data_IF_365694155500
#
_entry.id   IF_365694155500
#
_cell.length_a   1.000
_cell.length_b   1.000
_cell.length_c   1.000
_cell.angle_alpha   90.00
_cell.angle_beta   90.00
_cell.angle_gamma   90.00
#
_symmetry.space_group_name_H-M   'P 1'
#
loop_
_entity.id
_entity.type
_entity.pdbx_description
1 polymer ?
#
# COMPACT_ATOMS: atom_id res chain seq x y z
N UNK A 1 -12.85 -11.93 -18.71
CA UNK A 1 -13.79 -13.00 -18.22
C UNK A 1 -13.34 -14.04 -17.34
N UNK A 2 -11.89 -13.64 -16.81
CA UNK A 2 -11.34 -14.68 -16.43
C UNK A 2 -11.93 -14.54 -14.62
N UNK A 3 -10.63 -12.86 -14.47
CA UNK A 3 -10.68 -12.60 -12.99
C UNK A 3 -11.82 -12.47 -12.74
N UNK A 4 -12.79 -11.88 -13.30
CA UNK A 4 -14.55 -11.75 -12.69
C UNK A 4 -15.27 -13.13 -12.03
N UNK A 5 -14.99 -14.48 -12.78
CA UNK A 5 -15.04 -15.80 -12.49
C UNK A 5 -14.33 -16.34 -11.02
N UNK A 6 -12.86 -15.93 -10.94
CA UNK A 6 -12.06 -16.28 -9.92
C UNK A 6 -12.85 -15.65 -8.44
N UNK A 7 -13.12 -14.06 -8.43
CA UNK A 7 -13.96 -13.77 -7.47
C UNK A 7 -15.00 -14.79 -6.55
N UNK A 8 -15.96 -15.46 -7.36
CA UNK A 8 -16.96 -16.39 -7.59
C UNK A 8 -16.43 -17.76 -6.58
N UNK A 9 -15.08 -17.26 -6.68
CA UNK A 9 -14.61 -18.95 -5.59
C UNK A 9 -13.76 -18.75 -4.20
N UNK A 10 -13.97 -17.25 -3.95
CA UNK A 10 -14.11 -16.68 -2.60
C UNK A 10 -15.59 -16.00 -1.88
N UNK A 11 -15.79 -16.43 -0.80
CA UNK A 11 -16.66 -15.81 0.12
C UNK A 11 -17.05 -14.62 0.12
N UNK A 12 -18.14 -14.26 -0.04
CA UNK A 12 -18.73 -12.92 -0.08
C UNK A 12 -17.86 -11.60 1.18
N UNK A 13 -17.74 -11.08 1.11
CA UNK A 13 -17.33 -9.56 1.79
C UNK A 13 -18.23 -9.96 3.13
N UNK A 14 -17.81 -9.47 3.83
CA UNK A 14 -18.51 -9.50 5.62
C UNK A 14 -19.44 -8.08 5.47
N UNK A 15 -20.56 -8.00 5.79
CA UNK A 15 -21.09 -7.21 5.83
C UNK A 15 -21.03 -6.01 6.84
N UNK A 16 -21.74 -4.68 6.85
CA UNK A 16 -20.78 -3.85 7.46
C UNK A 16 -21.23 -3.67 9.20
N UNK A 17 -22.34 -4.80 9.75
CA UNK A 17 -22.35 -5.01 10.90
C UNK A 17 -21.40 -6.01 11.15
N UNK A 18 -21.05 -7.10 10.73
CA UNK A 18 -19.78 -7.84 10.74
C UNK A 18 -18.65 -7.15 11.17
N UNK A 19 -18.63 -6.33 9.82
CA UNK A 19 -16.85 -5.50 10.41
C UNK A 19 -16.87 -4.64 11.58
N UNK A 20 -18.18 -3.99 12.11
CA UNK A 20 -18.56 -3.71 13.12
C UNK A 20 -17.94 -4.02 14.45
N UNK A 21 -18.78 -5.18 14.30
CA UNK A 21 -18.51 -6.57 15.67
C UNK A 21 -17.03 -7.04 15.56
N UNK A 22 -16.34 -6.77 14.38
CA UNK A 22 -14.94 -7.64 14.54
C UNK A 22 -14.34 -6.06 14.54
N UNK A 23 -14.32 -4.99 14.32
CA UNK A 23 -13.53 -3.50 14.76
C UNK A 23 -13.71 -3.70 16.36
N UNK A 24 -14.81 -4.14 17.02
CA UNK A 24 -15.03 -3.47 18.55
C UNK A 24 -14.11 -4.52 19.27
N UNK A 25 -13.94 -5.73 18.62
CA UNK A 25 -13.08 -7.23 18.86
C UNK A 25 -11.46 -6.81 19.53
N UNK A 26 -11.36 -6.04 17.98
CA UNK A 26 -9.79 -5.79 18.03
C UNK A 26 -9.64 -4.58 18.64
N UNK A 27 -10.13 -3.35 18.47
CA UNK A 27 -10.06 -2.24 19.41
C UNK A 27 -9.58 -2.69 20.73
N UNK A 28 -10.26 -3.85 21.28
CA UNK A 28 -10.28 -4.12 22.99
C UNK A 28 -8.83 -4.59 23.30
N UNK A 29 -8.58 -5.54 21.73
CA UNK A 29 -7.00 -6.56 22.02
C UNK A 29 -6.20 -5.43 21.43
N UNK A 30 -6.19 -4.38 20.72
CA UNK A 30 -5.34 -3.45 20.48
C UNK A 30 -4.58 -2.51 22.21
N UNK A 31 -5.15 -2.94 22.75
CA UNK A 31 -4.68 -1.76 24.12
C UNK A 31 -3.36 -2.74 24.81
N UNK A 32 -3.04 -4.23 24.34
CA UNK A 32 -2.19 -4.76 24.44
C UNK A 32 -0.58 -4.31 23.91
N UNK A 33 -0.82 -3.60 22.15
CA UNK A 33 -0.26 -3.83 21.31
C UNK A 33 0.20 -1.95 21.85
N UNK A 34 0.08 -1.70 22.49
CA UNK A 34 0.61 -0.32 22.56
C UNK A 34 1.79 -0.23 24.22
N UNK A 35 2.97 -0.60 23.14
CA UNK A 35 4.43 -1.47 23.61
C UNK A 35 4.94 -0.36 23.24
N UNK A 36 6.46 -0.36 23.43
CA UNK A 36 7.75 -0.28 22.38
C UNK A 36 8.19 -0.67 21.46
N UNK A 37 8.58 -2.20 21.52
CA UNK A 37 8.20 -3.11 20.42
C UNK A 37 7.46 -2.82 19.37
N UNK A 38 5.89 -2.89 20.04
CA UNK A 38 5.07 -2.51 18.68
C UNK A 38 5.39 -1.23 18.22
N UNK A 39 5.91 -0.19 18.62
CA UNK A 39 5.81 0.97 18.00
C UNK A 39 7.04 1.03 17.27
N UNK A 40 8.34 0.57 17.47
CA UNK A 40 9.31 0.30 17.27
C UNK A 40 9.07 -0.56 15.62
N UNK A 41 8.15 -1.68 15.70
CA UNK A 41 8.25 -2.36 14.45
C UNK A 41 6.97 -1.60 13.19
N UNK A 42 6.14 -0.84 14.01
CA UNK A 42 5.08 0.45 13.25
C UNK A 42 6.19 1.35 12.44
N UNK A 43 7.09 1.94 13.28
CA UNK A 43 8.03 2.70 12.74
C UNK A 43 9.23 2.32 11.50
N UNK A 44 9.47 0.76 12.16
CA UNK A 44 9.93 0.32 10.52
C UNK A 44 9.30 -0.30 9.32
N UNK A 45 7.65 -0.14 9.25
CA UNK A 45 7.23 -0.37 8.72
C UNK A 45 6.41 0.88 7.73
N UNK A 46 7.40 2.28 8.01
CA UNK A 46 6.70 3.47 7.44
C UNK A 46 6.99 3.42 6.38
N UNK A 47 6.69 4.08 5.01
CA UNK A 47 6.95 4.57 3.99
C UNK A 47 6.66 6.08 4.46
N UNK A 48 7.76 6.80 4.35
CA UNK A 48 7.93 8.53 4.88
C UNK A 48 7.52 9.26 3.43
N UNK A 49 6.62 9.51 3.17
CA UNK A 49 6.28 10.12 2.13
C UNK A 49 6.00 11.80 2.05
N UNK A 50 6.73 12.28 0.68
CA UNK A 50 6.42 13.36 0.57
C UNK A 50 5.59 13.04 -1.09
N UNK A 51 4.36 14.31 -1.14
CA UNK A 51 4.12 14.30 -2.50
C UNK A 51 2.96 15.11 -2.67
N UNK A 52 3.62 16.48 -1.91
CA UNK A 52 3.91 17.72 -2.44
C UNK A 52 3.75 17.87 -4.24
N UNK A 53 2.85 18.69 -4.38
CA UNK A 53 3.01 19.57 -5.84
C UNK A 53 3.85 20.62 -5.81
N UNK A 54 4.58 20.98 -4.87
CA UNK A 54 5.57 22.02 -4.21
C UNK A 54 7.00 20.98 -4.75
N UNK A 55 7.49 20.09 -4.50
CA UNK A 55 8.40 19.38 -4.12
C UNK A 55 9.33 19.62 -5.31
N UNK A 56 10.39 19.53 -5.05
CA UNK A 56 11.61 19.92 -5.63
C UNK A 56 12.99 19.01 -5.50
N UNK A 57 13.80 19.21 -6.21
CA UNK A 57 14.51 18.49 -6.09
C UNK A 57 15.55 19.12 -4.59
N UNK A 58 15.68 20.13 -4.48
CA UNK A 58 16.28 20.72 -2.96
C UNK A 58 15.03 20.25 -1.39
N UNK A 59 13.61 20.20 -1.36
CA UNK A 59 12.96 19.99 -0.34
C UNK A 59 13.10 18.58 -0.41
N UNK A 60 13.07 17.52 -1.66
CA UNK A 60 13.33 15.99 -1.24
C UNK A 60 14.34 15.80 -0.74
N UNK A 61 15.37 16.20 -1.25
CA UNK A 61 16.81 16.31 -0.70
C UNK A 61 17.05 16.51 0.84
N UNK A 62 16.24 17.76 1.18
CA UNK A 62 16.37 17.57 2.87
C UNK A 62 15.58 16.77 3.78
N UNK A 63 14.14 16.37 2.87
CA UNK A 63 13.45 15.66 3.27
C UNK A 63 14.09 14.13 3.48
N UNK A 64 14.27 13.69 2.59
CA UNK A 64 15.16 12.35 2.89
C UNK A 64 16.57 12.38 3.55
N UNK A 65 16.97 13.53 3.60
CA UNK A 65 18.12 14.05 4.57
C UNK A 65 17.64 14.17 5.85
N UNK A 66 16.82 14.50 6.52
CA UNK A 66 16.16 14.34 7.66
C UNK A 66 16.18 12.71 8.62
N UNK A 67 15.34 11.71 7.33
CA UNK A 67 15.35 10.36 7.80
C UNK A 67 17.08 9.94 8.17
N UNK A 68 18.16 10.42 6.74
CA UNK A 68 19.17 9.56 7.23
C UNK A 68 19.55 10.14 8.64
N UNK A 69 19.79 11.72 8.88
CA UNK A 69 20.14 11.42 10.18
C UNK A 69 19.30 11.82 11.30
N UNK A 70 18.18 11.46 11.53
CA UNK A 70 17.05 10.69 12.41
C UNK A 70 18.29 9.21 12.33
N UNK A 71 17.97 8.20 11.95
CA UNK A 71 18.55 7.10 11.99
C UNK A 71 20.47 7.12 12.43
N UNK A 72 20.98 7.95 11.79
CA UNK A 72 22.50 8.08 12.48
C UNK A 72 22.48 8.51 14.00
N UNK A 73 21.30 9.05 14.07
CA UNK A 73 21.28 9.95 15.75
C UNK A 73 20.83 9.24 16.74
N UNK A 74 20.46 7.61 15.59
CA UNK A 74 19.38 6.78 17.11
C UNK A 74 19.75 5.64 16.53
N UNK A 75 20.93 5.14 16.34
CA UNK A 75 20.94 3.91 16.05
C UNK A 75 20.38 2.68 16.57
N UNK A 76 19.99 2.51 17.69
CA UNK A 76 19.44 1.54 18.44
C UNK A 76 17.51 1.52 18.11
N UNK A 77 17.75 2.26 17.24
CA UNK A 77 15.98 2.27 16.73
C UNK A 77 16.40 1.92 14.72
N UNK A 78 15.20 1.18 14.40
CA UNK A 78 15.11 0.57 13.00
C UNK A 78 15.37 1.76 12.16
N UNK A 79 15.73 1.83 11.01
CA UNK A 79 15.21 2.55 9.85
C UNK A 79 13.57 2.57 9.45
N UNK A 80 13.01 3.99 9.09
CA UNK A 80 11.83 3.95 7.78
C UNK A 80 12.00 2.48 7.17
N UNK A 81 10.71 2.00 6.37
CA UNK A 81 11.40 1.26 5.63
C UNK A 81 11.38 1.78 4.05
N UNK A 82 10.95 3.14 3.63
CA UNK A 82 11.46 3.42 2.65
C UNK A 82 10.83 4.89 2.63
N UNK A 83 11.66 5.85 1.44
CA UNK A 83 11.05 6.64 1.04
C UNK A 83 10.31 7.14 -0.09
N UNK A 84 8.71 7.39 -0.10
CA UNK A 84 7.89 7.50 -0.98
C UNK A 84 7.73 8.77 -1.79
N UNK A 85 8.36 9.20 -2.84
CA UNK A 85 8.46 9.94 -3.90
C UNK A 85 7.39 9.95 -5.12
N UNK A 86 7.91 11.31 -5.78
CA UNK A 86 7.15 11.23 -7.22
C UNK A 86 8.44 10.43 -7.84
N UNK A 87 8.19 10.17 -9.41
CA UNK A 87 9.25 9.47 -10.18
C UNK A 87 10.53 10.30 -10.37
N UNK A 88 10.22 11.33 -10.82
CA UNK A 88 11.68 12.09 -11.16
C UNK A 88 12.81 12.26 -10.45
N UNK A 89 12.42 12.16 -8.99
CA UNK A 89 13.21 12.40 -7.65
C UNK A 89 13.53 11.28 -7.35
N UNK A 90 13.64 10.09 -7.90
CA UNK A 90 14.05 8.75 -7.74
C UNK A 90 15.40 8.18 -7.71
N UNK A 91 16.43 8.80 -8.54
CA UNK A 91 17.68 9.40 -8.47
C UNK A 91 18.40 10.26 -7.11
N UNK A 92 17.35 11.08 -7.16
CA UNK A 92 18.00 12.13 -5.95
C UNK A 92 18.26 11.62 -4.88
N UNK A 93 16.56 10.93 -4.36
CA UNK A 93 17.13 10.05 -3.05
C UNK A 93 17.46 8.87 -3.22
N UNK A 94 17.93 8.14 -4.42
CA UNK A 94 18.81 7.03 -3.96
C UNK A 94 20.56 7.63 -3.70
N UNK A 95 20.56 8.65 -3.96
CA UNK A 95 22.30 9.28 -3.30
C UNK A 95 21.87 10.00 -1.93
N UNK A 96 20.88 10.30 -1.83
CA UNK A 96 21.10 10.48 -0.11
C UNK A 96 20.90 9.24 0.49
N UNK A 97 20.01 8.27 0.62
CA UNK A 97 19.40 6.94 1.62
C UNK A 97 21.14 6.11 0.62
N UNK A 98 21.71 6.32 0.11
CA UNK A 98 23.15 5.37 -0.35
C UNK A 98 23.68 4.94 1.52
N UNK A 99 24.27 4.25 1.22
CA UNK A 99 24.94 3.45 2.74
C UNK A 99 23.57 3.43 4.14
N UNK A 100 22.46 2.92 3.69
CA UNK A 100 21.18 3.15 4.83
C UNK A 100 20.73 1.67 3.77
N UNK A 101 19.39 0.91 5.03
CA UNK A 101 18.63 0.08 4.61
C UNK A 101 17.30 0.40 4.09
N UNK A 102 17.31 1.65 4.02
CA UNK A 102 16.54 2.31 3.67
C UNK A 102 15.81 2.54 2.26
N UNK A 103 14.55 1.96 1.58
CA UNK A 103 14.06 1.66 0.13
C UNK A 103 13.66 3.31 -0.30
N UNK A 104 13.71 3.05 -2.30
CA UNK A 104 13.08 3.84 -2.28
C UNK A 104 11.72 3.42 -3.04
N UNK A 105 10.80 4.06 -2.81
CA UNK A 105 9.34 3.86 -3.34
C UNK A 105 9.04 4.93 -4.41
N UNK A 106 8.77 4.52 -5.49
CA UNK A 106 7.88 5.62 -6.26
C UNK A 106 6.33 5.36 -6.49
N UNK A 107 5.69 6.74 -6.53
CA UNK A 107 4.31 6.50 -7.23
C UNK A 107 4.31 6.63 -8.21
N UNK A 108 3.93 5.60 -9.08
CA UNK A 108 3.77 5.81 -10.59
C UNK A 108 2.49 5.33 -11.42
N UNK A 109 2.25 4.97 -12.94
CA UNK A 109 1.32 4.33 -13.16
C UNK A 109 -0.08 5.70 -13.58
N UNK A 110 0.30 6.80 -13.80
CA UNK A 110 -0.60 7.80 -13.61
C UNK A 110 -1.51 8.24 -12.35
N UNK A 111 -0.47 8.27 -10.96
CA UNK A 111 -1.25 8.38 -9.72
C UNK A 111 -1.37 10.14 -9.56
N UNK A 112 -2.18 10.78 -8.79
CA UNK A 112 -3.07 9.83 -7.78
C UNK A 112 -4.08 9.06 -8.75
N UNK A 113 -4.50 9.07 -9.69
CA UNK A 113 -5.94 8.85 -9.98
C UNK A 113 -6.03 7.79 -11.37
N UNK A 114 -5.28 6.96 -11.76
CA UNK A 114 -4.86 6.19 -12.13
C UNK A 114 -5.78 6.62 -13.67
N UNK A 115 -5.97 8.03 -14.56
CA UNK A 115 -6.88 8.38 -15.32
C UNK A 115 -5.89 8.41 -16.71
N UNK A 116 -4.76 7.52 -17.46
CA UNK A 116 -4.38 7.48 -18.10
C UNK A 116 -4.16 6.70 -19.03
N UNK A 117 -3.46 6.74 -20.22
CA UNK A 117 -3.41 5.22 -21.24
C UNK A 117 -2.51 4.39 -20.40
N UNK A 118 -3.03 2.85 -21.07
CA UNK A 118 -2.06 1.80 -20.48
C UNK A 118 -0.46 1.91 -20.38
N UNK A 119 -0.15 2.09 -22.06
CA UNK A 119 1.34 2.54 -22.06
C UNK A 119 2.00 3.80 -21.60
N UNK A 120 1.24 4.94 -21.18
CA UNK A 120 2.11 5.60 -20.20
C UNK A 120 1.98 5.05 -19.02
N UNK A 121 1.00 4.42 -18.42
CA UNK A 121 1.47 3.89 -17.16
C UNK A 121 2.63 2.81 -16.96
N UNK A 122 2.96 1.88 -17.93
CA UNK A 122 3.94 1.22 -17.97
C UNK A 122 4.99 1.87 -18.45
N UNK A 123 5.42 2.84 -19.41
CA UNK A 123 6.71 3.76 -19.63
C UNK A 123 7.16 4.15 -18.03
N UNK A 124 6.07 4.91 -17.37
CA UNK A 124 6.15 6.13 -16.27
C UNK A 124 6.56 4.97 -14.43
N UNK A 125 6.47 3.78 -14.85
CA UNK A 125 6.93 2.88 -13.99
C UNK A 125 7.90 2.01 -14.66
N UNK A 126 8.25 1.40 -15.83
CA UNK A 126 9.78 1.32 -16.27
C UNK A 126 10.86 2.53 -15.94
N UNK A 127 10.32 3.50 -16.20
CA UNK A 127 11.64 4.85 -15.91
C UNK A 127 11.39 4.93 -14.31
N UNK A 128 10.68 4.70 -13.79
CA UNK A 128 11.06 4.81 -12.02
C UNK A 128 11.76 3.64 -11.85
N UNK A 129 11.51 2.34 -12.48
CA UNK A 129 12.37 1.46 -12.26
C UNK A 129 13.55 1.64 -12.47
N UNK A 130 13.94 1.73 -13.89
CA UNK A 130 15.27 2.26 -14.07
C UNK A 130 16.35 3.36 -13.74
N UNK A 131 15.69 4.48 -12.69
CA UNK A 131 16.21 5.34 -11.95
C UNK A 131 16.23 4.48 -10.57
N UNK A 132 16.41 3.74 -10.51
CA UNK A 132 16.37 2.82 -8.99
C UNK A 132 15.31 2.36 -7.90
N UNK A 133 14.47 3.14 -8.11
CA UNK A 133 13.10 2.92 -7.69
C UNK A 133 13.22 1.05 -6.80
N UNK A 134 12.73 0.60 -5.64
CA UNK A 134 12.80 -0.66 -4.86
C UNK A 134 11.90 -1.06 -5.26
N UNK A 135 10.27 -0.21 -4.83
CA UNK A 135 9.35 -0.43 -4.68
C UNK A 135 8.07 0.82 -5.52
N UNK A 136 7.24 0.37 -6.22
CA UNK A 136 6.13 1.06 -7.37
C UNK A 136 4.81 0.66 -6.26
N UNK A 137 4.07 1.99 -6.10
CA UNK A 137 2.73 2.21 -5.69
C UNK A 137 2.13 2.84 -6.93
N UNK A 138 1.03 2.21 -7.52
CA UNK A 138 0.44 2.14 -8.61
C UNK A 138 -1.34 2.33 -8.00
N UNK A 139 -1.94 3.38 -8.40
CA UNK A 139 -3.76 3.04 -8.12
C UNK A 139 -4.39 2.27 -9.13
N UNK A 140 -5.24 1.45 -8.61
CA UNK A 140 -6.28 0.79 -9.42
C UNK A 140 -6.78 1.83 -10.32
N UNK A 141 -7.55 1.08 -11.48
CA UNK A 141 -8.58 2.05 -11.65
C UNK A 141 -9.77 2.22 -11.22
N UNK A 142 -9.96 2.88 -10.43
CA UNK A 142 -11.31 3.34 -9.65
C UNK A 142 -12.48 3.34 -10.41
N UNK A 143 -12.25 4.06 -11.21
CA UNK A 143 -13.88 4.31 -12.17
C UNK A 143 -14.00 3.09 -12.78
N UNK A 144 -13.14 2.48 -13.19
CA UNK A 144 -13.45 0.93 -14.31
C UNK A 144 -14.21 -0.37 -12.80
N UNK A 145 -13.54 -0.25 -12.14
CA UNK A 145 -13.57 -0.57 -10.98
C UNK A 145 -15.22 -0.90 -9.90
N UNK A 146 -15.68 0.49 -9.89
CA UNK A 146 -16.79 1.09 -9.90
C UNK A 146 -18.11 0.96 -10.79
N UNK A 147 -17.59 0.67 -12.25
CA UNK A 147 -18.13 0.07 -13.10
C UNK A 147 -18.32 -1.48 -13.46
N UNK A 148 -17.50 -2.02 -12.52
CA UNK A 148 -17.90 -3.39 -12.71
C UNK A 148 -16.62 -3.83 -13.91
N UNK A 149 -15.39 -3.39 -14.24
CA UNK A 149 -14.82 -3.92 -15.19
C UNK A 149 -13.74 -4.64 -14.90
N UNK A 150 -13.60 -5.46 -13.84
CA UNK A 150 -13.12 -6.40 -13.20
C UNK A 150 -11.84 -7.02 -13.93
N UNK A 151 -11.97 -7.40 -15.25
CA UNK A 151 -11.45 -7.80 -15.92
C UNK A 151 -10.38 -7.03 -16.51
N UNK A 152 -10.75 -5.97 -16.59
CA UNK A 152 -9.88 -4.58 -16.77
C UNK A 152 -8.94 -3.86 -16.15
N UNK A 153 -9.93 -3.70 -15.03
CA UNK A 153 -9.20 -3.63 -13.63
C UNK A 153 -7.85 -4.53 -13.29
N UNK A 154 -8.03 -5.68 -13.68
CA UNK A 154 -6.80 -6.58 -13.00
C UNK A 154 -6.06 -6.36 -14.22
N UNK A 155 -5.80 -6.63 -15.51
CA UNK A 155 -5.33 -6.77 -16.58
C UNK A 155 -4.25 -5.41 -16.99
N UNK A 156 -4.66 -4.50 -16.34
CA UNK A 156 -3.89 -2.70 -16.48
C UNK A 156 -2.81 -3.17 -15.08
N UNK A 157 -3.08 -3.84 -13.70
CA UNK A 157 -2.26 -4.28 -12.98
C UNK A 157 -0.94 -5.29 -13.39
N UNK A 158 -1.52 -6.60 -14.18
CA UNK A 158 -1.59 -7.75 -14.41
C UNK A 158 0.07 -7.06 -15.87
N UNK A 159 -0.55 -6.17 -16.19
CA UNK A 159 0.34 -5.86 -17.67
C UNK A 159 1.48 -4.49 -17.08
N UNK A 160 0.98 -4.36 -16.24
CA UNK A 160 2.42 -3.14 -15.03
C UNK A 160 3.23 -4.19 -14.44
N UNK A 161 2.89 -5.16 -14.01
CA UNK A 161 4.05 -6.24 -13.19
C UNK A 161 4.37 -6.77 -14.22
N UNK A 162 4.25 -7.51 -15.46
CA UNK A 162 5.04 -8.23 -16.39
C UNK A 162 6.33 -6.82 -16.57
N UNK A 163 6.21 -5.64 -16.62
CA UNK A 163 7.19 -4.83 -17.30
C UNK A 163 8.60 -4.67 -16.25
N UNK A 164 8.15 -5.17 -14.86
CA UNK A 164 8.96 -5.00 -13.45
C UNK A 164 9.82 -6.18 -13.59
N UNK A 165 10.97 -5.72 -13.08
CA UNK A 165 11.72 -6.75 -12.41
C UNK A 165 11.19 -7.63 -11.18
N UNK A 166 11.48 -8.74 -11.01
CA UNK A 166 10.80 -9.73 -9.84
C UNK A 166 11.22 -9.06 -8.45
N UNK A 167 12.18 -8.49 -8.48
CA UNK A 167 12.79 -7.72 -7.18
C UNK A 167 12.47 -6.25 -6.44
N UNK A 168 11.66 -5.84 -7.46
CA UNK A 168 11.04 -4.36 -7.52
C UNK A 168 9.56 -5.14 -6.95
N UNK A 169 9.21 -4.48 -5.80
CA UNK A 169 7.69 -4.48 -5.10
C UNK A 169 6.77 -3.65 -5.73
N UNK A 170 5.35 -4.69 -6.01
CA UNK A 170 4.26 -3.93 -6.45
C UNK A 170 3.42 -3.95 -5.65
N UNK A 171 3.17 -2.55 -4.90
CA UNK A 171 2.41 -2.09 -3.98
C UNK A 171 0.67 -1.38 -4.79
N UNK A 172 -0.27 -2.33 -5.22
CA UNK A 172 -1.55 -1.68 -5.40
C UNK A 172 -2.59 -0.98 -4.51
N UNK A 173 -2.64 0.38 -4.72
CA UNK A 173 -4.00 1.52 -3.82
C UNK A 173 -4.94 1.46 -4.17
N UNK A 174 -5.82 0.46 -3.89
CA UNK A 174 -7.24 0.32 -3.87
C UNK A 174 -7.95 1.15 -3.70
N UNK A 175 -7.71 2.81 -3.08
CA UNK A 175 -8.55 3.76 -3.04
C UNK A 175 -9.72 3.38 -2.40
N UNK A 176 -9.29 2.99 -0.53
CA UNK A 176 -10.90 2.39 -0.39
C UNK A 176 -11.95 3.12 -0.04
N UNK A 177 -11.37 4.69 0.40
CA UNK A 177 -12.42 5.96 0.41
C UNK A 177 -13.69 6.03 -0.87
N UNK A 178 -12.93 6.10 -2.12
CA UNK A 178 -13.94 6.19 -2.89
C UNK A 178 -14.39 4.67 -2.84
N UNK A 179 -14.41 3.43 -3.11
CA UNK A 179 -14.76 2.09 -3.05
C UNK A 179 -16.28 2.15 -1.77
N UNK A 180 -16.11 2.80 -0.97
CA UNK A 180 -16.67 2.56 0.10
C UNK A 180 -17.13 1.21 0.67
N UNK A 181 -17.82 0.34 0.07
CA UNK A 181 -18.37 -0.79 0.33
C UNK A 181 -17.59 -1.91 0.65
N UNK A 182 -17.74 -2.73 1.80
CA UNK A 182 -16.92 -4.30 1.79
C UNK A 182 -16.72 -5.04 0.83
N UNK A 183 -17.78 -5.10 0.26
CA UNK A 183 -17.90 -6.20 -1.17
C UNK A 183 -16.90 -4.87 -2.39
N UNK A 184 -16.95 -4.01 -2.39
CA UNK A 184 -15.63 -3.45 -3.70
C UNK A 184 -14.79 -3.45 -2.73
N UNK A 185 -14.00 -2.98 -1.74
CA UNK A 185 -13.00 -3.21 -1.12
C UNK A 185 -11.98 -4.72 -1.30
N UNK A 186 -13.27 -5.62 -0.86
CA UNK A 186 -12.62 -7.01 -0.98
C UNK A 186 -12.79 -7.46 -2.12
N UNK A 187 -12.79 -7.27 -3.31
CA UNK A 187 -12.97 -7.36 -4.60
C UNK A 187 -11.64 -6.80 -4.99
N UNK A 188 -11.40 -5.38 -4.71
CA UNK A 188 -10.65 -4.70 -5.58
C UNK A 188 -8.85 -4.98 -4.82
N UNK A 189 -8.76 -5.71 -3.95
CA UNK A 189 -7.88 -6.68 -2.74
C UNK A 189 -7.80 -7.86 -3.65
N UNK A 190 -8.60 -8.46 -3.89
CA UNK A 190 -8.51 -9.72 -4.40
C UNK A 190 -8.01 -9.61 -6.24
N UNK A 191 -8.39 -8.74 -6.71
CA UNK A 191 -8.30 -8.55 -8.37
C UNK A 191 -6.95 -8.17 -8.11
N UNK A 192 -6.64 -7.06 -7.55
CA UNK A 192 -4.84 -6.56 -7.23
C UNK A 192 -4.28 -7.93 -6.75
N UNK A 193 -4.43 -8.66 -6.01
CA UNK A 193 -3.71 -10.24 -6.04
C UNK A 193 -3.43 -11.07 -7.03
N UNK A 194 -4.74 -11.28 -7.35
CA UNK A 194 -4.84 -12.17 -8.61
C UNK A 194 -3.49 -11.80 -9.51
N UNK A 195 -3.74 -10.19 -10.04
CA UNK A 195 -2.59 -9.60 -10.63
C UNK A 195 -1.55 -9.07 -10.64
N UNK A 196 -0.86 -10.19 -9.52
CA UNK A 196 0.50 -9.79 -9.31
C UNK A 196 1.03 -8.61 -8.05
N UNK A 197 0.21 -8.24 -7.66
CA UNK A 197 0.45 -6.92 -6.24
C UNK A 197 1.35 -8.12 -5.34
N UNK A 198 2.30 -7.21 -5.08
CA UNK A 198 2.97 -7.89 -3.45
C UNK A 198 2.36 -7.20 -2.18
N UNK A 199 1.73 -6.11 -2.10
CA UNK A 199 1.11 -5.44 -0.94
C UNK A 199 -0.48 -5.28 -1.81
N UNK A 200 -1.27 -4.95 -1.08
CA UNK A 200 -2.59 -4.13 -1.20
C UNK A 200 -2.26 -2.98 -0.15
N UNK A 201 -2.52 -1.63 -0.95
CA UNK A 201 -2.60 -0.58 -0.25
C UNK A 201 -3.82 0.16 -0.24
N UNK A 202 -4.06 0.95 1.02
CA UNK A 202 -5.83 1.53 1.12
C UNK A 202 -5.61 2.24 -0.03
N UNK A 203 -5.25 3.70 0.38
CA UNK A 203 -5.42 5.03 0.08
C UNK A 203 -4.18 5.97 -0.81
N UNK A 204 -4.15 6.70 -1.69
CA UNK A 204 -3.35 7.94 -2.09
C UNK A 204 -2.87 8.66 -1.37
N UNK A 205 -4.33 9.25 -0.23
CA UNK A 205 -3.55 10.25 0.58
C UNK A 205 -4.13 11.59 -0.40
N UNK A 206 -4.70 11.42 -1.06
CA UNK A 206 -5.13 12.47 -2.24
C UNK A 206 -6.67 12.85 -2.42
N UNK A 207 -7.49 12.15 -1.06
CA UNK A 207 -9.02 11.97 -1.44
C UNK A 207 -9.06 12.33 -0.05
N UNK A 208 -10.20 12.82 0.32
CA UNK A 208 -10.85 13.25 1.73
C UNK A 208 -10.92 12.02 2.58
N UNK A 209 -11.02 10.89 2.20
CA UNK A 209 -11.39 9.57 2.94
C UNK A 209 -9.97 9.14 2.91
N UNK A 210 -9.20 8.83 3.45
CA UNK A 210 -7.63 7.83 3.83
C UNK A 210 -8.38 6.55 4.05
N UNK A 211 -7.04 6.07 4.49
CA UNK A 211 -7.15 4.77 5.57
C UNK A 211 -8.42 4.27 6.49
N UNK A 212 -9.07 3.86 6.71
CA UNK A 212 -10.17 3.59 7.94
C UNK A 212 -9.68 1.73 8.38
N UNK A 213 -10.11 1.65 9.69
CA UNK A 213 -9.15 0.51 10.33
C UNK A 213 -10.57 -0.78 9.66
N UNK A 214 -11.98 0.07 9.15
CA UNK A 214 -12.69 -0.77 9.10
C UNK A 214 -12.22 -1.33 7.32
N UNK A 215 -12.05 -0.51 6.54
CA UNK A 215 -11.18 -1.21 5.12
C UNK A 215 -10.18 -1.73 5.31
N UNK A 216 -9.54 -1.40 6.76
CA UNK A 216 -8.45 -2.87 6.85
C UNK A 216 -8.63 -4.02 7.51
N UNK A 217 -9.93 -4.19 7.85
CA UNK A 217 -10.38 -6.02 8.54
C UNK A 217 -10.76 -5.76 6.96
N UNK A 218 -11.54 -5.61 6.37
CA UNK A 218 -11.89 -5.93 4.81
C UNK A 218 -10.43 -6.59 3.90
N UNK A 219 -9.64 -5.99 4.14
CA UNK A 219 -7.70 -5.78 3.27
C UNK A 219 -7.33 -7.24 4.04
N UNK A 220 -7.80 -7.35 4.99
CA UNK A 220 -6.72 -7.99 5.60
C UNK A 220 -7.32 -9.80 5.74
N UNK A 221 -8.54 -9.74 5.74
CA UNK A 221 -9.43 -10.82 5.13
C UNK A 221 -9.43 -11.00 3.84
N UNK A 222 -9.32 -10.67 2.87
CA UNK A 222 -9.34 -10.71 1.87
C UNK A 222 -7.97 -11.34 1.49
N UNK A 223 -6.83 -10.98 1.80
CA UNK A 223 -5.65 -11.50 1.98
C UNK A 223 -5.07 -12.64 2.71
N UNK A 224 -5.96 -12.78 4.13
CA UNK A 224 -6.01 -13.80 4.28
C UNK A 224 -6.55 -15.34 3.28
N UNK A 225 -7.49 -14.55 3.53
CA UNK A 225 -8.48 -16.12 1.90
C UNK A 225 -7.77 -16.11 1.31
N UNK A 226 -6.83 -15.18 0.52
CA UNK A 226 -6.24 -15.51 -1.15
C UNK A 226 -4.81 -16.47 -0.37
N UNK A 227 -4.40 -16.21 0.82
CA UNK A 227 -3.34 -16.96 0.89
C UNK A 227 -3.71 -18.32 1.52
N UNK A 228 -4.77 -18.62 2.30
CA UNK A 228 -5.27 -20.35 2.48
C UNK A 228 -5.54 -20.81 1.68
N UNK A 229 -6.21 -19.98 -0.19
CA UNK A 229 -6.13 -20.44 -1.37
C UNK A 229 -4.82 -20.60 -2.47
N UNK A 230 -3.96 -20.09 -1.91
CA UNK A 230 -2.65 -19.99 -3.33
C UNK A 230 -1.56 -20.04 -2.91
N UNK A 231 -0.91 -20.53 -1.05
CA UNK A 231 0.01 -19.74 -0.22
C UNK A 231 0.63 -19.16 -0.70
N UNK A 232 0.10 -18.16 -1.54
CA UNK A 232 1.40 -16.58 -1.73
C UNK A 232 0.70 -15.39 -0.67
N UNK A 233 1.98 -14.94 -0.43
CA UNK A 233 1.99 -14.25 0.98
C UNK A 233 2.08 -12.86 0.19
N UNK A 234 0.96 -11.79 0.38
CA UNK A 234 0.61 -10.41 0.15
C UNK A 234 0.70 -9.66 1.21
N UNK A 235 0.93 -8.50 1.45
CA UNK A 235 1.16 -7.74 2.32
C UNK A 235 -0.17 -6.38 2.32
N UNK A 236 -0.17 -5.91 3.44
CA UNK A 236 -1.04 -4.94 3.70
C UNK A 236 -0.24 -3.84 4.10
N UNK A 237 -0.62 -2.80 3.71
CA UNK A 237 -0.70 -1.15 3.72
C UNK A 237 -1.48 0.20 4.15
N UNK A 238 -1.24 0.60 5.32
CA UNK A 238 -2.28 1.19 5.53
C UNK A 238 -1.59 2.50 5.07
N UNK A 239 -2.18 3.49 4.53
CA UNK A 239 -1.88 4.79 3.73
C UNK A 239 -2.85 5.62 3.78
N UNK A 240 -2.27 7.26 3.83
CA UNK A 240 -3.25 8.02 4.82
C UNK A 240 -3.84 8.45 6.20
N UNK A 241 -4.08 9.14 7.09
CA UNK A 241 -4.47 9.74 7.94
C UNK A 241 -3.68 8.79 9.38
N UNK A 242 -2.60 8.06 8.68
CA UNK A 242 -1.52 6.89 10.47
C UNK A 242 -0.71 8.23 10.71
N UNK A 243 -1.51 8.74 11.76
CA UNK A 243 -0.74 9.97 12.48
C UNK A 243 -0.31 10.15 13.68
N UNK A 244 -0.46 8.78 14.84
CA UNK A 244 -0.01 8.94 15.88
C UNK A 244 0.64 7.21 15.53
N UNK A 245 1.47 6.94 17.24
CA UNK A 245 1.88 5.56 17.11
C UNK A 245 0.75 4.83 17.27
N UNK A 246 -0.26 5.30 18.43
CA UNK A 246 -1.57 4.44 18.79
C UNK A 246 -2.61 4.02 17.52
N UNK A 247 -2.54 5.04 16.55
CA UNK A 247 -2.91 4.43 15.10
C UNK A 247 -2.49 3.65 14.58
N UNK A 248 -1.02 3.56 14.26
CA UNK A 248 -0.33 2.71 13.96
C UNK A 248 -0.33 1.19 14.50
N UNK A 249 -0.37 1.17 16.00
CA UNK A 249 -0.51 -0.12 16.71
C UNK A 249 -2.41 -0.61 16.18
N UNK A 250 -3.03 0.18 16.32
CA UNK A 250 -4.57 -0.30 15.84
C UNK A 250 -4.01 -0.95 14.30
N UNK A 251 -3.80 -0.53 13.38
CA UNK A 251 -3.49 -1.08 11.83
C UNK A 251 -2.66 -2.93 12.73
N UNK A 252 -1.49 -2.37 13.09
CA UNK A 252 -0.58 -3.52 13.79
C UNK A 252 -1.73 -4.87 14.10
N UNK A 253 -2.50 -4.52 15.44
CA UNK A 253 -3.61 -5.17 16.01
C UNK A 253 -4.54 -5.59 14.62
N UNK A 254 -4.61 -5.06 13.96
CA UNK A 254 -5.88 -5.59 12.84
C UNK A 254 -5.32 -6.64 11.91
N UNK A 255 -3.98 -6.73 11.61
CA UNK A 255 -2.80 -7.55 11.00
C UNK A 255 -2.80 -8.60 11.87
N UNK A 256 -2.30 -8.40 12.83
CA UNK A 256 -2.08 -9.72 14.15
C UNK A 256 -3.34 -10.78 14.44
N UNK A 257 -4.35 -10.06 14.80
CA UNK A 257 -5.61 -10.81 14.49
C UNK A 257 -6.19 -11.64 13.61
N UNK A 258 -6.09 -11.06 12.32
CA UNK A 258 -6.65 -11.62 10.77
C UNK A 258 -5.59 -12.67 10.42
N UNK A 259 -4.43 -12.45 10.67
CA UNK A 259 -3.30 -12.68 9.61
C UNK A 259 -2.21 -13.27 10.55
N UNK A 260 -2.20 -13.03 11.75
CA UNK A 260 -1.33 -14.21 13.04
C UNK A 260 -0.12 -13.31 12.87
N UNK A 261 0.80 -13.76 13.38
CA UNK A 261 2.34 -13.20 13.83
C UNK A 261 3.09 -13.79 12.79
#
# INVERSE_FOLDING_TARGET
>A
MEYANHLKEYAPAMSEAQVAEEMDRIRKAAVRNHTPEVYKLCYSAVDLTTLSCTDSVESVTEFAGKAVKFYRQFPHLPNVASICIYPPFVETVGVVVDGTDMRITSVAGGFPSSQTFLEVKVLEVAMAVENGADEIDIVLNVGKMLEGHYDEVANEVEVIRAEMSPEVVLKVIIESGALKTPDLIRKASLLSMFAGADFVKTSTGKIDVSATPEAAVVMCQAIRDYYRKTGRKVGFKPAGGVRSAEDAALYYTIVEEILGK
#
